data_IF_712500128031
#
_entry.id   IF_712500128031
#
_cell.length_a   1.000
_cell.length_b   1.000
_cell.length_c   1.000
_cell.angle_alpha   90.00
_cell.angle_beta   90.00
_cell.angle_gamma   90.00
#
_symmetry.space_group_name_H-M   'P 1'
#
loop_
_entity.id
_entity.type
_entity.pdbx_description
1 polymer ?
#
# COMPACT_ATOMS: atom_id res chain seq x y z
N UNK A 1 10.76 -27.87 -43.53
CA UNK A 1 9.75 -26.52 -43.32
C UNK A 1 8.53 -26.63 -42.51
N UNK A 2 8.47 -26.31 -41.11
CA UNK A 2 8.81 -25.37 -40.65
C UNK A 2 8.51 -25.94 -39.13
N UNK A 3 9.46 -25.05 -38.59
CA UNK A 3 9.49 -25.08 -36.95
C UNK A 3 8.60 -25.08 -35.80
N UNK A 4 8.29 -25.43 -35.07
CA UNK A 4 7.36 -25.60 -34.17
C UNK A 4 8.11 -25.01 -32.91
N UNK A 5 7.77 -23.50 -32.90
CA UNK A 5 8.08 -22.41 -32.12
C UNK A 5 7.86 -23.42 -30.45
N UNK A 6 8.65 -23.22 -29.75
CA UNK A 6 8.64 -23.06 -28.40
C UNK A 6 8.01 -22.13 -27.89
N UNK A 7 6.62 -22.37 -27.29
CA UNK A 7 6.01 -21.44 -26.22
C UNK A 7 7.40 -21.03 -24.92
N UNK A 8 8.22 -19.78 -25.26
CA UNK A 8 9.27 -19.78 -24.35
C UNK A 8 8.23 -19.21 -22.92
N UNK A 9 8.22 -20.21 -21.95
CA UNK A 9 7.77 -19.62 -20.45
C UNK A 9 8.53 -18.17 -19.97
N UNK A 10 7.10 -17.37 -20.70
CA UNK A 10 7.53 -15.88 -19.88
C UNK A 10 7.95 -15.73 -18.07
N UNK A 11 8.91 -15.97 -17.92
CA UNK A 11 9.80 -15.89 -16.80
C UNK A 11 8.50 -15.04 -16.22
N UNK A 12 8.18 -15.11 -15.13
CA UNK A 12 7.42 -14.11 -13.92
C UNK A 12 8.50 -13.13 -14.07
N UNK A 13 8.38 -12.18 -14.39
CA UNK A 13 9.28 -10.83 -14.29
C UNK A 13 8.97 -10.53 -12.82
N UNK A 14 10.06 -10.68 -12.15
CA UNK A 14 10.10 -10.85 -10.32
C UNK A 14 10.06 -9.24 -10.54
N UNK A 15 8.92 -8.72 -10.13
CA UNK A 15 8.90 -7.28 -9.57
C UNK A 15 9.34 -7.43 -8.59
N UNK A 16 10.86 -7.38 -8.34
CA UNK A 16 11.71 -6.79 -7.06
C UNK A 16 11.29 -5.58 -6.42
N UNK A 17 10.64 -5.91 -5.42
CA UNK A 17 10.09 -5.02 -4.79
C UNK A 17 8.57 -4.85 -4.53
N UNK A 18 7.85 -5.24 -5.64
CA UNK A 18 6.36 -4.66 -5.45
C UNK A 18 5.21 -6.12 -5.63
N UNK A 19 5.32 -6.80 -4.78
CA UNK A 19 4.15 -8.06 -4.79
C UNK A 19 4.21 -8.12 -3.10
N UNK A 20 3.68 -6.89 -2.76
CA UNK A 20 3.46 -6.59 -1.33
C UNK A 20 1.66 -6.87 -1.28
N UNK A 21 0.75 -6.94 -2.22
CA UNK A 21 -0.13 -7.07 -2.58
C UNK A 21 -0.57 -8.28 -2.45
N UNK A 22 0.05 -8.99 -3.06
CA UNK A 22 0.26 -10.10 -3.41
C UNK A 22 0.38 -11.14 -2.21
N UNK A 23 1.72 -10.76 -1.84
CA UNK A 23 2.39 -11.62 -0.60
C UNK A 23 2.80 -10.57 0.72
N UNK A 24 2.07 -9.97 1.62
CA UNK A 24 2.34 -9.07 2.35
C UNK A 24 3.19 -9.47 3.68
N UNK A 25 3.32 -11.10 3.70
CA UNK A 25 4.44 -11.40 4.82
C UNK A 25 5.61 -11.43 4.07
N UNK A 26 5.87 -10.87 2.71
CA UNK A 26 7.21 -11.79 2.58
C UNK A 26 7.77 -10.16 2.00
N UNK A 27 7.16 -8.72 2.28
CA UNK A 27 7.86 -7.47 2.99
C UNK A 27 8.21 -7.83 3.78
N UNK A 28 9.55 -7.23 3.76
CA UNK A 28 10.35 -7.33 4.81
C UNK A 28 10.05 -5.74 5.75
N UNK A 29 9.04 -5.95 7.42
CA UNK A 29 8.58 -4.79 8.30
C UNK A 29 8.89 -3.02 8.61
N UNK A 30 10.61 -3.25 7.63
CA UNK A 30 11.69 -2.42 8.02
C UNK A 30 10.92 -0.96 7.97
N UNK A 31 10.10 -0.92 6.73
CA UNK A 31 9.02 0.45 6.31
C UNK A 31 8.36 0.73 7.39
N UNK A 32 7.87 0.05 8.04
CA UNK A 32 7.05 -0.08 9.72
C UNK A 32 8.09 0.30 10.48
N UNK A 33 8.70 0.13 10.54
CA UNK A 33 10.20 -0.45 11.54
C UNK A 33 10.58 1.40 12.01
N UNK A 34 10.89 1.88 10.37
CA UNK A 34 11.15 3.15 10.39
C UNK A 34 10.18 3.99 10.96
N UNK A 35 8.71 4.07 10.57
CA UNK A 35 7.58 4.85 10.97
C UNK A 35 7.67 5.19 12.10
N UNK A 36 7.43 3.70 12.61
CA UNK A 36 7.40 3.81 14.70
C UNK A 36 8.12 4.58 15.13
N UNK A 37 9.59 4.44 14.53
CA UNK A 37 10.93 4.71 15.11
C UNK A 37 10.71 6.62 15.31
N UNK A 38 10.02 6.85 13.62
CA UNK A 38 10.34 7.98 13.68
C UNK A 38 9.38 8.75 14.53
N UNK A 39 7.83 8.13 14.49
CA UNK A 39 6.65 8.84 15.37
C UNK A 39 6.98 8.95 16.74
N UNK A 40 8.02 7.71 17.21
CA UNK A 40 8.54 8.07 18.68
C UNK A 40 9.33 9.05 19.21
N UNK A 41 10.35 9.16 17.74
CA UNK A 41 11.57 10.25 18.04
C UNK A 41 10.63 11.63 18.07
N UNK A 42 9.90 12.22 17.46
CA UNK A 42 8.77 12.79 17.35
C UNK A 42 8.48 13.70 18.52
N UNK A 43 7.91 12.88 19.21
CA UNK A 43 7.57 12.53 20.55
C UNK A 43 8.36 13.74 21.32
N UNK A 44 10.15 12.83 21.35
CA UNK A 44 10.65 12.94 22.44
C UNK A 44 11.49 14.39 22.52
N UNK A 45 11.62 14.75 20.73
CA UNK A 45 12.32 15.87 20.22
C UNK A 45 11.43 16.80 19.67
N UNK A 46 9.93 17.23 20.35
CA UNK A 46 8.93 18.15 20.10
C UNK A 46 8.73 18.69 18.91
N UNK A 47 9.03 17.58 17.57
CA UNK A 47 8.57 17.78 16.28
C UNK A 47 7.64 17.34 15.67
N UNK A 48 6.82 17.62 14.51
CA UNK A 48 6.62 16.84 13.47
C UNK A 48 6.33 15.35 13.21
N UNK A 49 5.66 14.28 13.33
CA UNK A 49 6.40 12.96 12.45
C UNK A 49 6.57 13.34 11.53
N UNK A 50 7.00 12.38 10.91
CA UNK A 50 7.04 12.54 9.28
C UNK A 50 5.70 12.20 8.37
N UNK A 51 4.89 11.46 9.08
CA UNK A 51 3.03 11.22 8.85
C UNK A 51 2.71 11.70 10.09
N UNK A 52 1.67 12.41 9.77
CA UNK A 52 1.05 13.32 10.53
C UNK A 52 -0.69 12.74 10.80
N UNK A 53 -0.93 13.06 11.47
CA UNK A 53 -2.33 12.16 12.03
C UNK A 53 -3.33 12.62 10.87
N UNK A 54 -3.36 13.67 10.17
CA UNK A 54 -3.98 14.30 9.35
C UNK A 54 -3.89 13.99 7.94
N UNK A 55 -3.06 13.19 7.60
CA UNK A 55 -2.32 12.32 6.71
C UNK A 55 -2.92 11.18 6.85
N UNK A 56 -2.69 10.65 7.64
CA UNK A 56 -3.37 9.36 8.56
C UNK A 56 -4.60 9.20 7.91
N UNK A 57 -5.14 9.83 8.48
CA UNK A 57 -6.96 9.86 8.10
C UNK A 57 -7.38 9.97 6.76
N UNK A 58 -6.87 10.93 5.64
CA UNK A 58 -6.73 10.30 4.23
C UNK A 58 -6.39 9.31 3.82
N UNK A 59 -5.75 8.40 4.12
CA UNK A 59 -5.52 6.95 3.79
C UNK A 59 -6.71 6.41 4.27
N UNK A 60 -7.05 6.25 5.64
CA UNK A 60 -8.23 5.55 6.10
C UNK A 60 -9.31 5.70 5.22
N UNK A 61 -9.09 7.27 4.62
CA UNK A 61 -10.66 7.72 3.70
C UNK A 61 -10.97 6.87 2.56
N UNK A 62 -9.72 6.84 1.98
CA UNK A 62 -9.91 6.06 1.00
C UNK A 62 -10.04 4.52 1.20
N UNK A 63 -9.57 3.88 1.64
CA UNK A 63 -9.80 2.53 2.47
C UNK A 63 -11.26 2.30 2.45
N UNK A 64 -11.90 3.45 3.38
CA UNK A 64 -13.34 3.32 3.61
C UNK A 64 -13.74 3.44 2.63
N UNK A 65 -13.85 4.34 1.76
CA UNK A 65 -14.30 4.35 0.58
C UNK A 65 -14.45 3.31 -0.16
N UNK A 66 -13.28 2.65 -0.41
CA UNK A 66 -13.48 1.45 -1.28
C UNK A 66 -14.43 0.05 -0.52
N UNK A 67 -14.35 -0.01 0.63
CA UNK A 67 -15.32 -0.86 1.09
C UNK A 67 -16.77 -0.43 1.22
N UNK A 68 -17.13 0.91 1.18
CA UNK A 68 -18.33 1.40 1.12
C UNK A 68 -18.74 1.43 -0.52
N UNK A 69 -18.24 1.73 -1.33
CA UNK A 69 -18.06 1.24 -2.94
C UNK A 69 -18.44 -0.06 -3.10
N UNK A 70 -17.56 -0.89 -2.54
CA UNK A 70 -17.51 -2.51 -3.06
C UNK A 70 -19.16 -2.83 -2.37
N UNK A 71 -19.58 -2.39 -1.46
CA UNK A 71 -21.02 -2.79 -0.65
C UNK A 71 -22.08 -2.36 -1.44
N UNK A 72 -21.73 -0.92 -2.10
CA UNK A 72 -23.12 -0.02 -2.81
C UNK A 72 -23.22 -0.63 -3.91
N UNK A 73 -22.11 -0.77 -4.99
CA UNK A 73 -21.82 -0.81 -6.28
C UNK A 73 -21.84 0.57 -7.01
N UNK A 74 -21.64 1.80 -6.04
CA UNK A 74 -21.74 3.41 -5.87
C UNK A 74 -20.20 3.64 -6.05
N UNK A 75 -19.71 4.87 -7.37
CA UNK A 75 -18.55 5.35 -6.95
C UNK A 75 -19.04 6.48 -5.45
N UNK A 76 -17.41 6.68 -4.92
CA UNK A 76 -17.49 7.47 -3.34
C UNK A 76 -16.90 8.82 -4.04
N UNK A 77 -17.96 10.22 -3.84
CA UNK A 77 -16.97 11.31 -3.68
C UNK A 77 -16.31 11.26 -2.30
N UNK A 78 -15.15 12.27 -2.84
CA UNK A 78 -14.28 13.05 -1.96
C UNK A 78 -14.52 14.45 -1.58
N UNK A 79 -14.40 15.26 0.24
CA UNK A 79 -14.35 14.73 0.96
C UNK A 79 -15.73 13.54 1.25
N UNK A 80 -15.20 12.24 2.03
CA UNK A 80 -16.20 11.16 2.16
C UNK A 80 -15.83 11.51 3.39
N UNK A 81 -16.68 11.59 4.76
CA UNK A 81 -16.34 10.63 6.19
C UNK A 81 -17.23 9.94 6.17
N UNK A 82 -16.60 9.01 7.45
CA UNK A 82 -17.93 7.60 7.42
C UNK A 82 -18.85 7.96 8.64
#
# INVERSE_FOLDING_TARGET
KGEGGQEEGREPVAAEGMAAWARPEAVPPINHARLLRDFALSIIEDREPYVSGEEGRKSLEVVMAIYKSSKTGEPVIFPFRE
#
